data_IF_794915202465
#
_entry.id   IF_794915202465
#
_cell.length_a   1.000
_cell.length_b   1.000
_cell.length_c   1.000
_cell.angle_alpha   90.00
_cell.angle_beta   90.00
_cell.angle_gamma   90.00
#
_symmetry.space_group_name_H-M   'P 1'
#
loop_
_entity.id
_entity.type
_entity.pdbx_description
1 polymer ?
#
# COMPACT_ATOMS: atom_id res chain seq x y z
N UNK A 1 22.22 -21.62 11.09
CA UNK A 1 21.37 -21.55 9.10
C UNK A 1 19.93 -20.17 10.20
N UNK A 2 20.24 -19.41 9.57
CA UNK A 2 18.98 -18.24 9.73
C UNK A 2 17.43 -18.82 9.06
N UNK A 3 16.53 -18.98 8.95
CA UNK A 3 15.73 -19.30 8.51
C UNK A 3 15.14 -17.73 7.69
N UNK A 4 15.17 -17.97 6.41
CA UNK A 4 14.61 -16.80 5.50
C UNK A 4 12.92 -16.97 6.16
N UNK A 5 12.69 -15.03 6.23
CA UNK A 5 11.25 -14.77 7.05
C UNK A 5 10.68 -15.04 5.73
N UNK A 6 8.84 -15.35 5.87
CA UNK A 6 7.70 -15.59 4.91
C UNK A 6 8.04 -14.50 3.87
N UNK A 7 8.02 -13.31 4.07
CA UNK A 7 8.55 -12.46 3.05
C UNK A 7 9.36 -12.90 2.12
N UNK A 8 10.68 -12.96 2.87
CA UNK A 8 11.83 -13.37 1.77
C UNK A 8 11.23 -14.76 0.99
N UNK A 9 10.94 -15.87 1.35
CA UNK A 9 10.56 -16.73 1.04
C UNK A 9 10.12 -16.12 -0.27
N UNK A 10 8.35 -15.70 0.15
CA UNK A 10 7.58 -15.10 -1.04
C UNK A 10 8.19 -14.37 -2.73
N UNK A 11 8.51 -13.38 -1.96
CA UNK A 11 9.85 -12.41 -2.86
C UNK A 11 10.27 -13.92 -3.49
N UNK A 12 11.46 -14.64 -2.93
CA UNK A 12 11.93 -15.51 -3.54
C UNK A 12 11.19 -16.57 -5.15
N UNK A 13 10.11 -16.80 -4.55
CA UNK A 13 8.91 -17.42 -5.31
C UNK A 13 8.27 -16.89 -6.14
N UNK A 14 7.80 -15.45 -6.40
CA UNK A 14 7.79 -14.56 -7.42
C UNK A 14 9.01 -14.17 -8.20
N UNK A 15 9.71 -14.04 -7.86
CA UNK A 15 11.00 -14.12 -9.11
C UNK A 15 11.07 -15.40 -9.63
N UNK A 16 10.74 -16.25 -8.93
CA UNK A 16 11.48 -17.50 -9.75
C UNK A 16 10.02 -17.40 -10.79
N UNK A 17 9.28 -17.46 -10.55
CA UNK A 17 7.44 -17.83 -11.67
C UNK A 17 7.42 -16.71 -12.30
N UNK A 18 7.94 -15.09 -12.03
CA UNK A 18 7.83 -14.34 -12.82
C UNK A 18 8.89 -13.85 -13.00
N UNK A 19 10.01 -14.20 -13.58
CA UNK A 19 11.46 -13.34 -13.39
C UNK A 19 11.62 -12.42 -14.53
N UNK A 20 10.85 -11.70 -15.11
CA UNK A 20 10.02 -10.29 -15.50
C UNK A 20 10.44 -9.29 -14.64
N UNK A 21 9.73 -9.75 -13.67
CA UNK A 21 9.24 -8.91 -12.29
C UNK A 21 10.43 -8.52 -11.14
N UNK A 22 11.44 -8.94 -11.65
CA UNK A 22 12.85 -8.95 -10.52
C UNK A 22 12.97 -7.21 -10.61
N UNK A 23 13.36 -6.46 -11.61
CA UNK A 23 13.39 -4.83 -11.00
C UNK A 23 12.84 -4.48 -10.25
N UNK A 24 11.28 -4.76 -10.63
CA UNK A 24 10.01 -3.94 -9.17
C UNK A 24 10.21 -4.97 -8.51
N UNK A 25 10.50 -6.29 -7.99
CA UNK A 25 10.32 -6.69 -6.98
C UNK A 25 11.97 -6.57 -6.00
N UNK A 26 12.80 -6.03 -6.65
CA UNK A 26 14.29 -5.44 -6.12
C UNK A 26 13.59 -4.05 -5.36
N UNK A 27 12.93 -3.17 -6.15
CA UNK A 27 12.48 -1.81 -5.28
C UNK A 27 11.49 -2.39 -4.09
N UNK A 28 10.64 -3.21 -4.14
CA UNK A 28 9.87 -4.00 -3.38
C UNK A 28 10.56 -4.30 -2.03
N UNK A 29 11.81 -5.47 -2.22
CA UNK A 29 12.40 -5.78 -1.75
C UNK A 29 13.49 -4.81 -0.65
N UNK A 30 13.58 -3.52 -1.13
CA UNK A 30 14.52 -2.33 -0.98
C UNK A 30 13.17 -1.51 0.44
N UNK A 31 12.01 -1.15 -0.02
CA UNK A 31 11.03 -0.31 0.27
C UNK A 31 10.72 -1.39 1.83
N UNK A 32 10.61 -2.30 1.55
CA UNK A 32 10.87 -3.38 3.10
C UNK A 32 11.65 -3.59 4.32
N UNK A 33 12.97 -3.29 3.79
CA UNK A 33 14.15 -2.93 4.48
C UNK A 33 14.16 -1.92 5.20
N UNK A 34 13.95 -0.68 4.00
CA UNK A 34 14.06 0.16 4.61
C UNK A 34 12.75 0.70 5.46
N UNK A 35 11.60 0.41 5.32
CA UNK A 35 10.67 0.69 6.38
C UNK A 35 10.74 -0.47 7.68
N UNK A 36 11.74 -1.09 7.50
CA UNK A 36 12.36 -1.65 9.66
C UNK A 36 13.19 -0.87 9.90
N UNK A 37 13.47 0.44 9.16
CA UNK A 37 14.77 1.09 9.52
C UNK A 37 14.26 2.45 10.83
N UNK A 38 14.16 2.08 11.93
CA UNK A 38 14.14 2.75 13.01
C UNK A 38 14.53 4.34 12.90
N UNK A 39 15.03 4.68 11.99
CA UNK A 39 15.37 6.02 11.90
C UNK A 39 14.02 6.79 11.54
N UNK A 40 13.26 6.39 10.67
CA UNK A 40 11.77 7.20 10.34
C UNK A 40 11.49 7.65 11.18
N UNK A 41 10.73 6.67 12.72
CA UNK A 41 10.37 6.90 14.60
C UNK A 41 10.75 8.38 14.61
N UNK A 42 11.81 8.85 13.82
CA UNK A 42 12.40 10.25 14.80
C UNK A 42 11.66 11.08 13.69
N UNK A 43 11.44 11.04 12.53
CA UNK A 43 10.31 11.78 11.86
C UNK A 43 8.48 12.22 11.89
N UNK A 44 8.80 11.52 12.90
CA UNK A 44 6.88 11.12 13.18
C UNK A 44 6.70 12.37 14.27
N UNK A 45 5.62 13.14 14.58
CA UNK A 45 5.55 13.72 15.58
C UNK A 45 4.27 13.26 16.32
N UNK A 46 4.47 13.78 17.77
CA UNK A 46 3.06 13.35 18.72
C UNK A 46 1.87 13.52 17.39
N UNK A 47 0.81 12.54 18.22
CA UNK A 47 -0.24 11.99 17.15
C UNK A 47 -0.97 13.54 17.83
N UNK A 48 -2.28 14.29 16.93
CA UNK A 48 -3.06 15.26 16.63
C UNK A 48 -4.21 13.75 17.30
N UNK A 49 -4.98 14.48 18.50
CA UNK A 49 -6.18 13.87 19.34
C UNK A 49 -6.77 12.99 17.79
N UNK A 50 -7.34 11.92 18.30
CA UNK A 50 -7.99 10.75 17.50
C UNK A 50 -9.51 11.23 16.72
N UNK A 51 -9.60 11.26 15.66
CA UNK A 51 -10.71 11.82 14.60
C UNK A 51 -11.47 10.87 14.08
N UNK A 52 -12.73 10.59 14.29
CA UNK A 52 -13.48 9.82 13.53
C UNK A 52 -14.10 10.47 11.59
N UNK A 53 -13.18 11.17 11.54
CA UNK A 53 -13.59 11.67 10.10
C UNK A 53 -12.16 11.69 8.98
N UNK A 54 -11.19 12.07 9.86
CA UNK A 54 -10.04 12.86 8.90
C UNK A 54 -8.92 11.64 9.48
N UNK A 55 -7.90 10.89 8.73
CA UNK A 55 -7.03 10.51 8.93
C UNK A 55 -5.99 10.85 9.84
N UNK A 56 -5.07 10.62 10.61
CA UNK A 56 -3.81 10.83 11.47
C UNK A 56 -3.36 11.80 10.42
N UNK A 57 -2.77 11.42 9.57
CA UNK A 57 -1.52 12.36 8.81
C UNK A 57 -2.44 13.52 7.93
N UNK A 58 -3.44 14.07 8.26
CA UNK A 58 -3.99 14.73 6.96
C UNK A 58 -3.63 16.07 7.19
N UNK A 59 -3.12 16.73 8.12
CA UNK A 59 -2.55 17.72 8.42
C UNK A 59 -1.07 17.75 9.13
N UNK A 60 -0.43 16.71 9.16
CA UNK A 60 0.85 16.26 9.38
C UNK A 60 2.02 17.09 9.00
N UNK A 61 3.22 17.74 10.18
CA UNK A 61 3.83 18.02 9.73
C UNK A 61 5.21 16.81 9.65
N UNK A 62 5.80 15.87 8.93
CA UNK A 62 6.96 15.18 9.06
C UNK A 62 7.93 15.68 9.20
N UNK A 63 9.10 15.28 9.92
CA UNK A 63 10.72 16.09 9.97
C UNK A 63 11.96 15.33 9.93
N UNK A 64 11.88 14.23 8.94
CA UNK A 64 12.87 13.11 8.63
C UNK A 64 14.46 13.98 8.97
N UNK A 65 15.23 13.20 8.84
CA UNK A 65 16.68 13.86 9.05
C UNK A 65 17.01 13.93 7.33
N UNK A 66 17.21 14.93 7.04
CA UNK A 66 18.26 15.18 5.48
C UNK A 66 18.74 14.21 5.00
N UNK A 67 19.68 13.50 5.77
CA UNK A 67 20.80 12.66 5.28
C UNK A 67 20.13 11.28 5.20
N UNK A 68 18.86 10.93 5.74
CA UNK A 68 18.03 9.43 6.07
C UNK A 68 17.19 9.73 4.37
N UNK A 69 16.59 10.87 4.40
CA UNK A 69 15.55 11.18 2.53
C UNK A 69 16.73 11.19 2.08
N UNK A 70 17.85 11.74 1.78
CA UNK A 70 18.75 11.71 0.83
C UNK A 70 19.42 10.49 0.46
N UNK A 71 19.78 9.60 1.43
CA UNK A 71 20.53 8.35 0.99
C UNK A 71 19.12 7.11 0.62
N UNK A 72 17.79 7.60 1.24
CA UNK A 72 16.88 6.74 0.80
C UNK A 72 15.92 7.03 -0.70
N UNK A 73 15.99 8.36 -0.85
CA UNK A 73 15.76 8.97 -2.26
C UNK A 73 16.83 8.71 -3.32
N UNK A 74 17.34 8.40 -3.33
CA UNK A 74 18.95 7.91 -4.02
C UNK A 74 18.90 6.41 -4.50
N UNK A 75 18.91 5.57 -3.06
CA UNK A 75 19.02 3.64 -3.35
C UNK A 75 17.79 3.81 -3.95
N UNK A 76 16.50 4.33 -3.74
CA UNK A 76 15.07 3.88 -4.62
C UNK A 76 14.86 4.70 -6.20
N UNK A 77 15.77 5.16 -6.26
CA UNK A 77 16.10 5.88 -7.99
C UNK A 77 17.03 4.70 -8.56
N UNK A 78 17.43 4.64 -8.15
CA UNK A 78 19.14 3.63 -8.57
C UNK A 78 18.71 2.25 -8.95
N UNK A 79 17.55 1.87 -8.06
CA UNK A 79 17.30 0.20 -7.83
C UNK A 79 16.17 0.30 -8.91
N UNK A 80 15.13 1.33 -8.97
CA UNK A 80 13.96 1.80 -9.57
C UNK A 80 14.62 1.91 -11.60
N UNK A 81 15.79 2.24 -11.64
CA UNK A 81 16.17 2.57 -13.02
C UNK A 81 16.74 1.59 -13.49
N UNK A 82 16.46 0.21 -12.68
CA UNK A 82 17.11 -0.72 -13.60
C UNK A 82 15.81 -1.79 -14.00
N UNK A 83 14.93 -1.00 -14.21
CA UNK A 83 13.47 -1.28 -14.77
C UNK A 83 13.27 -0.60 -15.95
N UNK A 84 12.71 -1.62 -16.95
CA UNK A 84 11.84 -0.69 -18.45
C UNK A 84 11.62 0.33 -18.21
N UNK A 85 12.25 1.10 -19.31
CA UNK A 85 11.41 2.76 -19.01
C UNK A 85 12.09 3.32 -18.19
N UNK A 86 12.54 3.00 -16.98
CA UNK A 86 12.89 3.71 -16.06
C UNK A 86 14.54 4.22 -15.92
N UNK A 87 14.91 3.96 -16.82
CA UNK A 87 16.66 4.52 -16.65
C UNK A 87 16.91 5.67 -16.63
N UNK A 88 15.90 6.75 -16.95
CA UNK A 88 16.12 8.17 -16.47
C UNK A 88 16.70 8.65 -15.10
N UNK A 89 15.61 7.76 -14.27
CA UNK A 89 15.42 8.19 -12.87
C UNK A 89 16.95 7.81 -12.51
N UNK A 90 17.96 7.62 -12.63
CA UNK A 90 19.40 6.88 -12.04
C UNK A 90 20.12 8.96 -12.28
N UNK A 91 19.38 9.77 -12.87
CA UNK A 91 20.26 11.28 -13.62
C UNK A 91 19.46 11.42 -12.26
N UNK A 92 18.00 11.57 -11.74
CA UNK A 92 17.98 12.38 -10.73
C UNK A 92 17.92 11.59 -9.33
N UNK A 93 19.21 10.53 -9.32
CA UNK A 93 19.25 10.29 -7.88
C UNK A 93 20.20 10.93 -6.98
N UNK A 94 20.71 12.08 -7.52
CA UNK A 94 21.65 13.04 -7.42
C UNK A 94 20.83 14.51 -7.02
N UNK A 95 19.86 14.10 -7.07
CA UNK A 95 18.43 15.67 -6.75
C UNK A 95 18.49 15.91 -5.41
N UNK A 96 18.90 17.39 -4.91
CA UNK A 96 18.66 17.94 -3.86
C UNK A 96 17.41 17.35 -2.97
N UNK A 97 17.57 18.44 -1.68
CA UNK A 97 17.29 17.39 -0.43
C UNK A 97 15.47 18.04 -1.12
N UNK A 98 15.32 19.05 -1.42
CA UNK A 98 13.93 19.64 -1.82
C UNK A 98 13.55 18.68 -2.95
N UNK A 99 13.85 18.31 -3.79
CA UNK A 99 13.46 17.79 -5.00
C UNK A 99 13.02 16.20 -3.98
N UNK A 100 13.60 15.79 -3.15
CA UNK A 100 13.32 14.26 -2.59
C UNK A 100 11.56 14.13 -1.51
N UNK A 101 12.05 15.25 -1.14
CA UNK A 101 10.75 16.33 -0.30
C UNK A 101 9.73 16.17 -0.60
N UNK A 102 9.92 16.99 -2.04
CA UNK A 102 8.57 16.90 -3.22
C UNK A 102 8.07 15.41 -3.12
N UNK A 103 9.17 14.49 -3.54
CA UNK A 103 8.81 13.36 -4.17
C UNK A 103 7.65 12.79 -3.19
N UNK A 104 8.28 12.53 -1.59
CA UNK A 104 7.79 12.39 -0.52
C UNK A 104 6.45 13.09 -0.54
N UNK A 105 6.43 14.62 -0.52
CA UNK A 105 5.13 14.97 -0.65
C UNK A 105 3.69 14.75 -1.48
N UNK A 106 4.49 13.98 -2.82
CA UNK A 106 3.47 13.58 -3.91
C UNK A 106 3.12 12.47 -3.89
N UNK A 107 3.82 11.90 -3.39
CA UNK A 107 3.70 10.22 -3.33
C UNK A 107 3.07 10.12 -1.34
N UNK A 108 3.18 10.58 -0.75
CA UNK A 108 2.03 10.78 0.29
C UNK A 108 0.71 11.53 0.29
N UNK A 109 0.66 12.68 -0.64
CA UNK A 109 -1.04 12.96 -1.06
C UNK A 109 -1.66 12.06 -2.39
N UNK A 110 -1.17 11.07 -2.83
CA UNK A 110 -1.46 10.45 -3.94
C UNK A 110 -1.25 11.25 -5.35
N UNK A 111 -0.88 12.44 -5.43
CA UNK A 111 -1.02 13.59 -6.06
C UNK A 111 -0.69 13.33 -7.75
N UNK A 112 -1.26 12.79 -8.58
CA UNK A 112 -0.41 12.00 -10.09
C UNK A 112 -0.72 13.20 -10.63
N UNK A 113 -1.55 14.68 -10.69
CA UNK A 113 -1.15 15.58 -11.28
C UNK A 113 0.39 16.30 -10.45
N UNK A 114 0.52 16.67 -9.94
CA UNK A 114 1.88 17.16 -8.79
C UNK A 114 3.11 16.07 -9.41
N UNK A 115 2.76 14.98 -9.59
CA UNK A 115 4.08 13.82 -9.43
C UNK A 115 4.14 14.21 -11.63
N UNK A 116 3.15 14.28 -12.29
CA UNK A 116 3.31 14.54 -13.36
C UNK A 116 4.08 15.92 -13.63
N UNK A 117 3.41 17.24 -12.89
CA UNK A 117 4.15 18.23 -13.22
C UNK A 117 6.01 18.06 -12.59
N UNK A 118 5.89 17.37 -11.59
CA UNK A 118 7.37 17.29 -10.76
C UNK A 118 8.31 15.76 -12.36
N UNK A 119 7.70 15.22 -12.99
CA UNK A 119 8.23 14.48 -14.42
C UNK A 119 8.68 15.27 -15.85
N UNK A 120 7.81 15.89 -15.52
CA UNK A 120 7.88 17.61 -16.56
C UNK A 120 9.80 17.99 -16.51
N UNK A 121 9.06 18.37 -15.00
CA UNK A 121 10.58 19.55 -14.64
C UNK A 121 11.87 18.59 -14.04
N UNK A 122 11.86 17.59 -14.28
CA UNK A 122 13.21 16.48 -14.55
C UNK A 122 13.68 15.99 -15.49
N UNK A 123 12.63 16.07 -16.23
CA UNK A 123 13.14 15.63 -17.56
C UNK A 123 12.86 13.57 -17.22
N UNK A 124 12.02 13.32 -16.60
CA UNK A 124 11.82 11.86 -16.90
C UNK A 124 10.64 11.47 -17.26
N UNK A 125 10.04 10.47 -17.22
CA UNK A 125 8.65 9.58 -17.68
C UNK A 125 7.73 9.79 -16.42
N UNK A 126 6.42 10.75 -16.66
CA UNK A 126 6.06 10.55 -15.73
C UNK A 126 5.18 9.06 -14.84
N UNK A 127 5.24 8.32 -15.78
CA UNK A 127 4.45 6.96 -15.25
C UNK A 127 6.03 6.22 -14.65
N UNK A 128 7.17 5.98 -14.78
CA UNK A 128 8.24 5.56 -13.78
C UNK A 128 8.55 6.69 -12.77
N UNK A 129 7.99 8.06 -12.96
CA UNK A 129 8.64 8.57 -11.51
C UNK A 129 7.43 8.35 -10.55
N UNK A 130 6.35 8.30 -10.88
CA UNK A 130 4.51 8.14 -10.47
C UNK A 130 4.97 6.55 -10.17
N UNK A 131 5.49 5.68 -10.17
CA UNK A 131 5.45 3.98 -9.59
C UNK A 131 6.59 4.45 -8.40
N UNK A 132 7.51 5.21 -8.59
CA UNK A 132 8.39 5.39 -7.47
C UNK A 132 8.28 6.47 -6.05
N UNK A 133 7.20 7.49 -6.38
CA UNK A 133 6.86 8.12 -5.46
C UNK A 133 5.52 7.51 -4.64
N UNK A 134 4.92 6.23 -5.57
CA UNK A 134 3.71 5.94 -4.84
C UNK A 134 4.66 5.24 -3.91
N UNK A 135 5.81 4.54 -3.58
CA UNK A 135 6.68 3.84 -2.76
C UNK A 135 7.40 4.13 -2.07
N UNK A 136 7.90 5.52 -2.13
CA UNK A 136 9.12 6.39 -1.60
C UNK A 136 8.73 6.78 0.07
N UNK A 137 7.29 7.09 0.17
CA UNK A 137 6.78 7.32 1.69
C UNK A 137 6.82 5.96 2.71
N UNK A 138 6.65 5.07 2.07
CA UNK A 138 6.17 3.84 2.72
C UNK A 138 6.94 3.54 4.31
N UNK A 139 8.68 3.87 3.97
CA UNK A 139 9.08 3.85 5.56
C UNK A 139 8.55 4.88 6.03
N UNK A 140 8.65 6.11 5.84
CA UNK A 140 7.67 7.04 6.63
C UNK A 140 6.35 7.01 7.15
N UNK A 141 5.71 6.48 6.29
CA UNK A 141 4.15 6.00 6.39
C UNK A 141 4.07 4.54 7.37
N UNK A 142 4.64 3.69 7.98
CA UNK A 142 5.00 2.28 8.53
C UNK A 142 5.33 3.44 9.73
N UNK A 143 6.40 3.94 9.87
CA UNK A 143 6.62 4.79 11.30
C UNK A 143 5.77 5.16 11.63
N UNK A 144 5.01 5.90 10.92
CA UNK A 144 3.59 6.71 11.42
C UNK A 144 2.58 5.73 11.85
N UNK A 145 2.65 4.33 11.36
CA UNK A 145 1.62 3.78 11.80
C UNK A 145 1.85 3.10 13.24
N UNK A 146 3.01 2.87 13.25
CA UNK A 146 3.32 2.22 14.38
C UNK A 146 3.33 2.84 15.67
N UNK A 147 3.61 4.30 15.40
CA UNK A 147 3.90 5.16 16.34
C UNK A 147 2.08 5.76 16.87
N UNK A 148 1.64 5.35 16.08
CA UNK A 148 -0.06 5.75 16.15
C UNK A 148 -1.05 4.85 15.71
N UNK A 149 -0.85 4.06 16.23
CA UNK A 149 -1.39 2.54 16.32
C UNK A 149 -3.12 2.64 17.52
N UNK A 150 -2.48 3.42 18.53
CA UNK A 150 -3.56 2.96 19.13
C UNK A 150 -4.05 4.18 19.58
N UNK A 151 -3.71 5.24 18.58
CA UNK A 151 -4.67 6.54 18.08
C UNK A 151 -5.04 6.88 17.11
N UNK A 152 -5.25 5.09 16.42
CA UNK A 152 -6.73 5.52 15.50
C UNK A 152 -8.10 5.00 16.37
N UNK A 153 -9.21 6.06 16.29
CA UNK A 153 -10.42 5.85 17.08
C UNK A 153 -11.06 4.44 16.72
N UNK A 154 -11.74 4.06 17.40
CA UNK A 154 -12.51 2.89 17.79
C UNK A 154 -13.99 2.96 16.93
N UNK A 155 -13.80 4.35 16.65
CA UNK A 155 -15.37 4.59 15.87
C UNK A 155 -15.21 4.93 14.54
N UNK A 156 -13.58 4.40 13.94
CA UNK A 156 -13.40 4.73 12.71
C UNK A 156 -14.26 3.81 11.71
N UNK A 157 -15.64 4.16 10.83
CA UNK A 157 -15.77 3.90 10.14
C UNK A 157 -15.52 3.72 8.87
N UNK A 158 -14.59 4.52 8.12
CA UNK A 158 -14.46 5.07 7.14
C UNK A 158 -13.84 3.36 6.33
N UNK A 159 -13.67 3.78 4.73
CA UNK A 159 -13.33 2.62 3.90
C UNK A 159 -11.66 2.65 3.36
N UNK A 160 -11.67 3.75 3.90
CA UNK A 160 -10.10 4.29 4.27
C UNK A 160 -9.50 4.16 5.37
N UNK A 161 -7.80 4.57 4.76
CA UNK A 161 -6.68 4.11 5.86
C UNK A 161 -6.78 4.97 7.38
N UNK A 162 -7.33 5.08 8.41
CA UNK A 162 -6.83 6.15 9.11
C UNK A 162 -5.86 6.89 9.60
N UNK A 163 -4.86 5.98 9.01
CA UNK A 163 -3.58 6.55 9.30
C UNK A 163 -3.23 7.50 8.23
N UNK A 164 -3.41 7.00 7.08
CA UNK A 164 -2.97 7.65 5.65
C UNK A 164 -4.04 7.92 4.72
N UNK A 165 -4.66 7.80 4.77
CA UNK A 165 -5.87 8.53 4.07
C UNK A 165 -6.03 7.17 2.53
N UNK A 166 -4.92 6.48 2.54
CA UNK A 166 -5.00 5.43 1.13
C UNK A 166 -6.54 4.46 1.43
N UNK A 167 -6.77 3.68 0.17
CA UNK A 167 -7.48 2.91 -0.05
C UNK A 167 -6.91 1.30 0.40
N UNK A 168 -7.60 0.54 0.68
CA UNK A 168 -7.03 -0.69 1.69
C UNK A 168 -6.71 -1.38 -0.04
N UNK A 169 -5.54 -1.99 0.27
CA UNK A 169 -4.97 -2.75 -0.58
C UNK A 169 -5.80 -4.07 -0.56
N UNK A 170 -5.78 -4.83 0.52
CA UNK A 170 -6.84 -6.07 0.56
C UNK A 170 -7.70 -5.99 2.09
N UNK A 171 -8.82 -7.01 2.48
CA UNK A 171 -9.39 -7.20 3.27
C UNK A 171 -8.70 -8.71 3.76
N UNK A 172 -9.11 -8.95 5.24
CA UNK A 172 -8.72 -9.84 5.81
C UNK A 172 -10.12 -10.28 6.65
N UNK A 173 -10.41 -11.75 6.16
CA UNK A 173 -11.62 -12.36 7.02
C UNK A 173 -10.58 -13.05 7.71
N UNK A 174 -10.65 -12.74 9.09
CA UNK A 174 -9.61 -13.39 10.17
C UNK A 174 -9.73 -13.74 11.45
N UNK A 175 -9.50 -14.72 11.66
CA UNK A 175 -9.95 -16.01 12.67
C UNK A 175 -11.24 -16.49 12.69
N UNK A 176 -11.38 -17.66 13.36
CA UNK A 176 -12.76 -18.10 12.92
C UNK A 176 -14.02 -17.61 13.11
N UNK A 177 -14.25 -16.79 13.47
CA UNK A 177 -15.33 -15.74 13.78
C UNK A 177 -15.28 -15.01 12.15
N UNK A 178 -14.04 -14.80 11.19
CA UNK A 178 -14.03 -14.15 10.17
C UNK A 178 -14.33 -12.70 10.33
N UNK A 179 -13.58 -12.17 11.16
CA UNK A 179 -13.86 -10.30 11.23
C UNK A 179 -13.29 -10.06 10.01
N UNK A 180 -13.87 -9.00 9.66
CA UNK A 180 -13.01 -8.21 8.14
C UNK A 180 -12.77 -7.38 9.36
N UNK A 181 -11.06 -7.25 8.56
CA UNK A 181 -10.20 -5.92 8.52
C UNK A 181 -9.50 -5.70 6.77
N UNK A 182 -9.54 -4.48 7.37
CA UNK A 182 -8.87 -3.38 6.03
C UNK A 182 -7.26 -3.73 6.32
N UNK A 183 -7.03 -3.93 5.19
CA UNK A 183 -5.34 -3.43 5.25
C UNK A 183 -4.80 -2.72 4.12
N UNK A 184 -4.11 -1.38 4.76
CA UNK A 184 -3.20 -0.86 4.00
C UNK A 184 -1.67 -1.06 3.16
N UNK A 185 -1.82 -1.52 2.17
CA UNK A 185 -0.73 -1.51 1.76
C UNK A 185 0.45 -0.66 1.56
N UNK A 186 0.34 0.51 2.18
CA UNK A 186 0.92 1.27 2.14
C UNK A 186 1.77 1.42 3.68
N UNK A 187 1.12 1.46 4.77
CA UNK A 187 1.78 1.83 5.65
C UNK A 187 1.32 0.74 7.54
N UNK A 188 0.66 -0.46 6.11
CA UNK A 188 0.20 -1.38 6.99
C UNK A 188 -0.51 -1.12 8.12
N UNK A 189 -1.53 -0.50 8.29
CA UNK A 189 -2.33 -0.47 8.94
C UNK A 189 -3.50 -0.86 9.07
N UNK A 190 -4.25 -1.99 9.96
CA UNK A 190 -4.94 -2.25 9.68
C UNK A 190 -6.21 -1.76 10.75
N UNK A 191 -7.90 -2.03 10.13
CA UNK A 191 -8.87 -1.52 10.63
C UNK A 191 -9.93 -2.69 10.60
N UNK A 192 -10.85 -2.59 11.48
CA UNK A 192 -12.09 -2.99 11.27
C UNK A 192 -13.66 -1.90 10.43
N UNK A 193 -13.89 -3.15 9.63
CA UNK A 193 -14.61 -2.68 8.85
C UNK A 193 -16.10 -3.51 8.45
N UNK A 194 -17.15 -3.12 8.43
CA UNK A 194 -18.47 -3.83 8.37
C UNK A 194 -18.67 -4.98 7.05
N UNK A 195 -19.25 -5.71 7.03
CA UNK A 195 -19.15 -6.86 6.15
C UNK A 195 -20.54 -6.55 5.62
N UNK A 196 -20.92 -6.52 4.37
CA UNK A 196 -22.30 -6.32 3.15
C UNK A 196 -22.32 -4.48 3.48
N UNK A 197 -20.86 -4.49 3.37
CA UNK A 197 -20.76 -2.64 3.01
C UNK A 197 -19.70 -2.33 1.68
N UNK A 198 -20.19 -1.91 0.93
CA UNK A 198 -18.45 -1.75 -0.25
C UNK A 198 -17.90 -0.59 0.30
N UNK A 199 -16.27 -0.86 0.17
CA UNK A 199 -14.93 0.12 1.12
C UNK A 199 -14.98 1.46 0.55
N UNK A 200 -15.45 1.03 -0.91
CA UNK A 200 -15.23 2.58 -1.93
C UNK A 200 -16.30 3.48 -1.58
N UNK A 201 -17.71 3.57 -1.91
CA UNK A 201 -19.01 4.02 -2.21
C UNK A 201 -19.78 4.11 -0.72
N UNK A 202 -19.35 2.88 0.18
CA UNK A 202 -20.67 2.72 1.13
C UNK A 202 -21.74 2.11 0.72
N UNK A 203 -21.84 1.85 -0.89
CA UNK A 203 -23.48 0.93 -0.59
C UNK A 203 -23.22 -0.22 0.32
N UNK A 204 -24.84 -0.45 0.41
CA UNK A 204 -25.18 -1.50 1.76
C UNK A 204 -26.02 -2.84 1.19
N UNK A 205 -26.48 -2.42 0.23
CA UNK A 205 -27.49 -3.45 -0.47
C UNK A 205 -26.87 -4.46 -0.80
N UNK A 206 -26.97 -5.39 -0.40
CA UNK A 206 -26.69 -6.74 -0.51
C UNK A 206 -26.79 -7.38 -2.08
N UNK A 207 -27.98 -7.00 -2.89
CA UNK A 207 -28.09 -7.19 -4.11
C UNK A 207 -26.74 -6.86 -4.91
N UNK A 208 -26.81 -5.21 -4.53
CA UNK A 208 -25.44 -4.66 -5.86
C UNK A 208 -24.36 -5.32 -5.18
N UNK A 209 -24.04 -6.37 -4.17
CA UNK A 209 -22.48 -6.68 -3.59
C UNK A 209 -22.23 -8.24 -3.80
N UNK A 210 -21.53 -8.22 -4.67
CA UNK A 210 -21.15 -9.67 -5.43
C UNK A 210 -19.61 -9.92 -4.86
N UNK A 211 -19.50 -11.50 -5.47
CA UNK A 211 -18.29 -11.84 -5.55
C UNK A 211 -17.66 -12.41 -7.23
N UNK A 212 -16.48 -12.36 -7.08
CA UNK A 212 -16.07 -13.13 -7.86
C UNK A 212 -15.62 -14.65 -7.38
N UNK A 213 -15.47 -15.38 -8.33
CA UNK A 213 -15.56 -16.81 -7.83
C UNK A 213 -14.29 -17.38 -8.66
N UNK A 214 -13.50 -18.33 -9.35
CA UNK A 214 -12.47 -18.94 -9.48
C UNK A 214 -13.81 -20.14 -9.98
N UNK A 215 -13.05 -20.73 -11.08
CA UNK A 215 -14.49 -21.53 -11.75
C UNK A 215 -14.11 -22.94 -10.86
N UNK A 216 -12.53 -23.38 -10.19
CA UNK A 216 -12.19 -24.58 -9.33
C UNK A 216 -12.89 -24.46 -8.01
N UNK A 217 -13.83 -23.01 -7.52
CA UNK A 217 -14.25 -22.85 -6.10
C UNK A 217 -15.85 -22.89 -6.36
N UNK A 218 -16.19 -22.58 -7.99
CA UNK A 218 -17.95 -23.00 -8.30
C UNK A 218 -18.13 -23.54 -8.06
N UNK A 219 -17.53 -25.73 -7.84
CA UNK A 219 -18.04 -27.12 -7.49
C UNK A 219 -18.43 -27.03 -6.53
N UNK A 220 -18.27 -26.20 -5.47
CA UNK A 220 -18.38 -26.02 -3.39
C UNK A 220 -19.63 -24.98 -3.17
N UNK A 221 -19.93 -24.16 -3.83
CA UNK A 221 -21.61 -23.39 -3.81
C UNK A 221 -22.68 -23.63 -4.59
N UNK A 222 -23.60 -24.53 -4.31
CA UNK A 222 -25.24 -24.14 -5.75
C UNK A 222 -25.76 -23.13 -5.00
N UNK A 223 -25.80 -21.89 -5.14
CA UNK A 223 -26.66 -20.90 -5.34
C UNK A 223 -25.56 -19.59 -5.45
N UNK A 224 -25.32 -19.11 -6.19
CA UNK A 224 -25.78 -17.35 -6.70
C UNK A 224 -26.05 -17.29 -8.07
N UNK A 225 -27.22 -16.75 -8.43
CA UNK A 225 -27.25 -16.54 -9.60
C UNK A 225 -26.36 -15.94 -10.72
N UNK A 226 -25.66 -15.95 -11.60
CA UNK A 226 -25.25 -15.37 -12.21
C UNK A 226 -23.60 -14.38 -12.17
N UNK A 227 -22.57 -14.80 -11.49
CA UNK A 227 -21.44 -14.41 -10.97
C UNK A 227 -20.51 -14.71 -12.49
N UNK A 228 -20.05 -13.59 -12.67
CA UNK A 228 -19.06 -13.80 -13.99
C UNK A 228 -18.01 -15.02 -13.51
N UNK A 229 -17.44 -15.62 -14.43
CA UNK A 229 -16.97 -16.84 -14.43
C UNK A 229 -15.65 -16.49 -14.98
N UNK A 230 -14.32 -16.99 -14.79
CA UNK A 230 -12.71 -16.30 -15.22
C UNK A 230 -12.14 -18.12 -15.38
N UNK A 231 -11.42 -18.01 -16.28
CA UNK A 231 -10.90 -19.59 -16.29
C UNK A 231 -9.64 -19.04 -15.34
N UNK A 232 -9.78 -20.41 -14.79
CA UNK A 232 -8.26 -20.85 -13.69
C UNK A 232 -6.88 -20.16 -13.38
N UNK A 233 -6.82 -19.50 -12.99
CA UNK A 233 -5.63 -18.35 -12.39
C UNK A 233 -4.62 -19.91 -11.45
N UNK A 234 -3.56 -20.30 -11.92
CA UNK A 234 -2.70 -21.01 -11.17
C UNK A 234 -2.78 -20.32 -10.02
N UNK A 235 -3.42 -20.53 -9.38
CA UNK A 235 -2.98 -19.37 -7.68
C UNK A 235 -2.13 -20.80 -7.02
N UNK A 236 -1.12 -20.56 -6.51
CA UNK A 236 -0.51 -21.93 -5.63
C UNK A 236 -1.62 -21.47 -4.21
N UNK A 237 -1.95 -23.43 -4.42
CA UNK A 237 -2.93 -23.60 -2.87
C UNK A 237 -2.29 -23.08 -1.41
N UNK A 238 -2.20 -22.38 -0.89
CA UNK A 238 -2.16 -22.43 0.34
C UNK A 238 -3.30 -22.80 1.07
N UNK A 239 -3.53 -24.00 1.31
CA UNK A 239 -5.06 -24.66 1.93
C UNK A 239 -5.41 -24.04 3.01
N UNK A 240 -4.91 -22.87 3.77
CA UNK A 240 -5.04 -22.48 4.99
C UNK A 240 -5.47 -20.92 4.50
N UNK A 241 -5.27 -20.17 3.10
CA UNK A 241 -5.36 -18.92 2.52
C UNK A 241 -6.63 -19.00 1.56
N UNK A 242 -7.70 -18.81 1.43
CA UNK A 242 -8.55 -19.08 0.91
C UNK A 242 -8.88 -17.09 -0.05
N UNK A 243 -8.38 -17.13 -1.35
CA UNK A 243 -8.58 -15.89 -1.70
C UNK A 243 -9.81 -15.34 -2.88
N UNK A 244 -10.60 -14.60 -2.63
CA UNK A 244 -11.35 -13.78 -3.11
C UNK A 244 -11.64 -12.46 -3.86
N UNK A 245 -12.26 -12.01 -4.41
CA UNK A 245 -12.80 -10.13 -5.16
C UNK A 245 -14.19 -10.32 -4.56
N UNK A 246 -14.06 -9.41 -3.78
CA UNK A 246 -15.37 -8.54 -3.18
C UNK A 246 -15.52 -7.16 -4.20
N UNK A 247 -17.20 -7.13 -4.96
CA UNK A 247 -17.53 -6.28 -6.12
C UNK A 247 -18.85 -5.54 -5.57
N UNK A 248 -18.83 -4.20 -6.26
CA UNK A 248 -19.75 -3.42 -6.08
C UNK A 248 -19.89 -3.06 -7.38
N UNK A 249 -21.64 -3.43 -7.70
CA UNK A 249 -22.25 -3.21 -9.26
C UNK A 249 -22.65 -1.60 -8.98
N UNK A 250 -22.41 -0.84 -8.19
CA UNK A 250 -23.15 0.82 -7.96
C UNK A 250 -21.68 1.18 -8.25
N UNK A 251 -20.49 1.07 -7.72
CA UNK A 251 -19.08 1.89 -8.59
C UNK A 251 -18.01 1.57 -9.00
N UNK A 252 -18.44 0.18 -9.13
CA UNK A 252 -17.76 -1.09 -10.05
C UNK A 252 -16.66 -1.06 -9.42
N UNK A 253 -16.44 -1.16 -7.95
CA UNK A 253 -15.23 -1.03 -7.33
C UNK A 253 -15.13 -2.93 -6.72
N UNK A 254 -13.59 -3.18 -6.78
CA UNK A 254 -13.63 -4.37 -6.50
C UNK A 254 -12.36 -4.27 -5.12
N UNK A 255 -12.51 -5.19 -4.19
CA UNK A 255 -11.50 -5.69 -3.24
C UNK A 255 -10.95 -7.16 -2.82
N UNK A 256 -9.69 -7.30 -3.13
CA UNK A 256 -9.22 -8.65 -2.70
C UNK A 256 -9.56 -8.99 -1.03
N UNK A 257 -9.91 -10.23 -0.94
CA UNK A 257 -10.21 -10.78 0.70
C UNK A 257 -9.55 -11.85 0.66
N UNK A 258 -8.84 -12.18 1.69
CA UNK A 258 -7.90 -13.46 2.15
C UNK A 258 -8.43 -13.79 3.59
N UNK A 259 -8.69 -14.94 3.40
CA UNK A 259 -8.72 -15.48 4.89
C UNK A 259 -7.65 -16.05 5.34
N UNK A 260 -7.81 -15.72 6.89
CA UNK A 260 -6.41 -16.14 7.29
C UNK A 260 -6.56 -16.28 8.85
N UNK A 261 -5.89 -17.00 9.79
CA UNK A 261 -6.20 -17.27 11.01
C UNK A 261 -5.47 -16.06 11.68
N UNK A 262 -4.60 -15.54 11.85
CA UNK A 262 -4.14 -14.67 12.65
C UNK A 262 -3.80 -13.07 11.17
N UNK A 263 -3.13 -11.97 12.04
CA UNK A 263 -2.85 -10.88 10.55
C UNK A 263 -1.95 -11.13 10.12
N UNK A 264 -2.02 -10.79 8.58
CA UNK A 264 -0.78 -10.79 7.60
C UNK A 264 0.12 -9.92 8.08
N UNK A 265 1.62 -10.09 8.64
CA UNK A 265 2.64 -9.31 8.85
C UNK A 265 2.49 -8.30 7.71
N UNK A 266 3.29 -7.45 8.37
CA UNK A 266 3.46 -5.72 7.09
C UNK A 266 4.09 -6.00 6.28
N UNK A 267 5.29 -7.01 6.21
CA UNK A 267 6.33 -7.08 5.04
C UNK A 267 5.90 -7.91 3.87
N UNK A 268 4.62 -8.89 5.00
CA UNK A 268 3.82 -10.08 3.64
C UNK A 268 2.66 -8.84 3.24
N UNK A 269 2.34 -7.85 2.96
CA UNK A 269 1.31 -7.26 2.69
C UNK A 269 1.69 -7.17 1.06
N UNK A 270 2.43 -6.73 0.60
CA UNK A 270 2.66 -6.29 -0.84
C UNK A 270 2.93 -7.53 -1.19
N UNK A 271 4.11 -8.38 -1.20
CA UNK A 271 4.21 -9.87 -1.69
C UNK A 271 2.92 -10.61 -1.75
N UNK A 272 1.53 -10.81 -0.92
CA UNK A 272 0.50 -11.09 -1.00
C UNK A 272 -0.58 -10.56 -2.01
N UNK A 273 -0.55 -9.36 -2.00
CA UNK A 273 -0.85 -8.43 -3.09
C UNK A 273 -0.15 -8.87 -4.75
N UNK A 274 0.62 -8.76 -4.69
CA UNK A 274 1.58 -9.11 -6.57
C UNK A 274 1.09 -10.89 -6.32
N UNK A 275 1.47 -11.57 -5.28
CA UNK A 275 1.01 -13.17 -5.30
C UNK A 275 -0.58 -13.54 -5.95
N UNK A 276 -1.42 -12.36 -5.61
CA UNK A 276 -2.77 -12.80 -5.93
C UNK A 276 -2.89 -11.42 -7.29
N UNK A 277 -2.25 -11.12 -8.63
CA UNK A 277 -2.46 -9.52 -9.73
C UNK A 277 -3.25 -11.03 -10.30
N UNK A 278 -3.56 -12.17 -10.43
CA UNK A 278 -4.62 -12.54 -11.60
C UNK A 278 -5.69 -12.33 -10.99
N UNK A 279 -5.89 -12.53 -9.70
CA UNK A 279 -7.54 -11.79 -9.27
C UNK A 279 -7.64 -10.41 -9.60
N UNK A 280 -6.75 -9.73 -9.80
CA UNK A 280 -6.98 -7.89 -10.36
C UNK A 280 -6.94 -7.93 -12.10
N UNK A 281 -6.38 -8.81 -12.41
CA UNK A 281 -6.49 -9.39 -14.23
C UNK A 281 -8.24 -9.57 -14.14
N UNK A 282 -8.67 -10.62 -13.16
CA UNK A 282 -9.57 -10.75 -13.91
C UNK A 282 -10.79 -10.06 -13.10
N UNK A 283 -10.39 -9.41 -12.20
CA UNK A 283 -11.73 -8.12 -11.42
C UNK A 283 -11.71 -7.00 -12.63
N UNK A 284 -10.75 -6.77 -13.19
CA UNK A 284 -10.37 -5.69 -14.36
C UNK A 284 -11.25 -6.20 -15.49
N UNK A 285 -10.68 -7.08 -16.31
CA UNK A 285 -11.39 -8.12 -17.26
C UNK A 285 -13.01 -8.34 -17.53
N UNK A 286 -13.45 -7.87 -15.48
CA UNK A 286 -14.80 -8.29 -15.74
C UNK A 286 -15.45 -6.98 -15.41
N UNK A 287 -14.65 -5.50 -15.86
CA UNK A 287 -14.75 -4.31 -15.79
C UNK A 287 -15.02 -3.59 -14.35
N UNK A 288 -14.41 -3.80 -13.31
CA UNK A 288 -14.47 -3.37 -12.26
C UNK A 288 -13.18 -2.71 -11.94
N UNK A 289 -12.59 -1.45 -11.04
CA UNK A 289 -11.78 -0.92 -11.16
C UNK A 289 -10.88 -0.76 -9.60
N UNK A 290 -10.38 -0.70 -9.38
CA UNK A 290 -10.18 0.03 -8.04
C UNK A 290 -9.64 1.47 -8.26
N UNK A 291 -10.19 2.38 -7.21
CA UNK A 291 -10.49 3.82 -7.42
C UNK A 291 -8.97 4.49 -7.48
N UNK A 292 -8.94 5.82 -8.18
CA UNK A 292 -7.67 6.64 -8.31
C UNK A 292 -7.72 7.54 -7.62
N UNK A 293 -6.16 7.40 -6.71
CA UNK A 293 -5.83 8.21 -5.69
C UNK A 293 -6.51 7.92 -4.53
N UNK A 294 -6.22 9.19 -3.43
CA UNK A 294 -6.44 8.43 -2.30
C UNK A 294 -8.23 8.34 -1.54
N UNK A 295 -8.54 8.05 -0.71
CA UNK A 295 -9.97 7.72 -0.17
C UNK A 295 -9.88 8.94 0.90
N UNK A 296 -8.89 9.83 1.67
CA UNK A 296 -9.04 10.88 1.99
C UNK A 296 -7.78 11.49 1.70
N UNK A 297 -8.34 12.88 1.42
CA UNK A 297 -7.07 13.82 0.91
C UNK A 297 -6.13 14.52 1.58
N UNK A 298 -4.56 13.88 1.90
CA UNK A 298 -3.84 14.76 3.01
C UNK A 298 -3.23 16.18 2.24
N UNK A 299 -3.45 16.86 3.69
CA UNK A 299 -2.35 18.06 3.54
C UNK A 299 -0.72 17.92 4.20
N UNK A 300 -0.62 16.70 4.60
CA UNK A 300 0.77 16.30 5.24
C UNK A 300 2.19 16.78 4.51
N UNK A 301 2.79 17.35 4.80
CA UNK A 301 4.08 18.34 4.82
C UNK A 301 5.26 17.49 5.37
N UNK A 302 6.39 17.61 4.59
CA UNK A 302 7.73 16.73 5.08
C UNK A 302 8.55 17.94 4.83
N UNK A 303 9.34 18.17 6.11
CA UNK A 303 10.38 19.43 6.41
C UNK A 303 11.75 18.68 6.44
N UNK A 304 12.92 18.16 5.83
CA UNK A 304 13.75 17.27 6.74
C UNK A 304 14.63 18.37 7.10
N UNK A 305 15.05 17.90 8.37
CA UNK A 305 16.00 18.39 9.47
C UNK A 305 17.69 18.35 9.01
N UNK A 306 18.63 18.77 9.60
CA UNK A 306 19.80 18.93 9.36
C UNK A 306 20.05 18.25 11.03
N UNK A 307 20.83 17.42 11.21
CA UNK A 307 21.37 16.56 12.01
C UNK A 307 22.17 17.74 13.29
N UNK A 308 22.45 18.44 12.62
CA UNK A 308 22.97 19.59 13.89
C UNK A 308 22.19 20.44 14.70
N UNK A 309 20.62 20.39 14.73
CA UNK A 309 20.24 21.07 15.87
C UNK A 309 19.98 20.39 17.29
N UNK A 310 20.13 19.20 17.28
CA UNK A 310 19.73 18.60 18.26
C UNK A 310 21.01 18.89 19.60
N UNK A 311 22.11 19.22 19.48
CA UNK A 311 23.03 19.55 20.75
C UNK A 311 22.82 20.47 21.28
N UNK A 312 21.74 21.31 21.17
CA UNK A 312 21.59 22.21 22.16
C UNK A 312 20.87 22.34 23.75
N UNK A 313 20.35 20.94 23.91
CA UNK A 313 19.69 20.35 25.28
C UNK A 313 20.21 19.66 25.92
N UNK A 314 21.44 19.93 26.52
CA UNK A 314 22.47 19.88 27.52
C UNK A 314 23.06 21.23 28.22
N UNK A 315 22.00 21.60 29.15
CA UNK A 315 22.93 22.18 30.17
C UNK A 315 21.65 21.93 31.43
#
# INVERSE_FOLDING_TARGET
MSVASPSARGLADLVRTRPEWRPWLAVLELVTEAAGDRAWLLAVPEPAPPSDTAPALASATLTPEARLVRRWGRRLLETAAGAEGAAALARIARADDATFAEMLECGLAQDGARVSALAVRLGVEAEALGAVTAVAPVPLLRACAERWRERVSPAWSHGYCPICGAWPALAEARGLERARRLRCGRCAADWGFAWLKCVYCGMDDHARLGRLVSDADAAVEPSAAAAPRFARAMIPRDPIRSTTVETCLACRGYLKTVTTLGPTPADELGVLDLATVELDVAAIGSGYSRPVGPGAPLGARVHPRDAGLLRGWRS
#
